data_IF_021015569981
#
_entry.id   IF_021015569981
#
_cell.length_a   1.000
_cell.length_b   1.000
_cell.length_c   1.000
_cell.angle_alpha   90.00
_cell.angle_beta   90.00
_cell.angle_gamma   90.00
#
_symmetry.space_group_name_H-M   'P 1'
#
loop_
_entity.id
_entity.type
_entity.pdbx_description
1 polymer ?
#
# COMPACT_ATOMS: atom_id res chain seq x y z
N UNK A 1 -11.18 -25.78 -5.33
CA UNK A 1 -9.68 -25.79 -4.49
C UNK A 1 -9.09 -24.60 -4.97
N UNK A 2 -8.69 -24.28 -6.18
CA UNK A 2 -8.12 -22.85 -6.63
C UNK A 2 -8.71 -21.69 -5.74
N UNK A 3 -9.35 -21.69 -6.40
CA UNK A 3 -10.63 -20.36 -6.04
C UNK A 3 -10.26 -20.24 -4.46
N UNK A 4 -10.14 -20.74 -3.50
CA UNK A 4 -9.87 -20.88 -2.16
C UNK A 4 -8.54 -19.84 -1.70
N UNK A 5 -7.74 -20.64 -2.47
CA UNK A 5 -6.15 -19.97 -2.61
C UNK A 5 -6.12 -18.59 -3.14
N UNK A 6 -6.68 -18.31 -4.20
CA UNK A 6 -6.90 -16.79 -4.77
C UNK A 6 -7.78 -16.21 -3.75
N UNK A 7 -8.48 -16.37 -2.63
CA UNK A 7 -9.07 -15.49 -1.59
C UNK A 7 -8.00 -15.83 -0.58
N UNK A 8 -7.52 -16.66 -0.57
CA UNK A 8 -6.82 -16.41 1.11
C UNK A 8 -5.15 -15.62 0.38
N UNK A 9 -4.56 -15.71 -0.50
CA UNK A 9 -3.71 -15.04 -0.95
C UNK A 9 -4.14 -13.89 -1.05
N UNK A 10 -5.11 -13.06 -1.86
CA UNK A 10 -6.01 -11.52 -1.74
C UNK A 10 -6.22 -11.75 -0.43
N UNK A 11 -6.77 -12.24 0.36
CA UNK A 11 -6.11 -11.51 1.87
C UNK A 11 -5.34 -11.33 2.62
N UNK A 12 -4.46 -12.23 2.58
CA UNK A 12 -2.89 -12.35 2.80
C UNK A 12 -2.39 -11.12 2.31
N UNK A 13 -2.25 -10.55 1.07
CA UNK A 13 -1.92 -9.84 0.80
C UNK A 13 -2.31 -8.46 0.28
N UNK A 14 -3.29 -8.20 0.98
CA UNK A 14 -3.95 -7.03 2.06
C UNK A 14 -3.72 -6.62 3.30
N UNK A 15 -3.70 -7.97 3.71
CA UNK A 15 -3.23 -8.52 5.55
C UNK A 15 -1.86 -7.65 5.28
N UNK A 16 -0.69 -8.14 4.49
CA UNK A 16 0.78 -8.10 4.42
C UNK A 16 1.29 -6.75 4.03
N UNK A 17 0.50 -6.05 3.48
CA UNK A 17 0.42 -4.94 2.61
C UNK A 17 1.13 -4.67 1.09
N UNK A 18 0.94 -5.86 0.43
CA UNK A 18 1.29 -5.87 -0.72
C UNK A 18 0.62 -4.92 -1.30
N UNK A 19 -0.83 -4.44 -0.77
CA UNK A 19 -1.07 -3.87 -2.18
C UNK A 19 -1.46 -2.90 -2.05
N UNK A 20 -0.52 -2.08 -0.68
CA UNK A 20 -0.80 -0.65 -0.51
C UNK A 20 -0.72 0.43 -1.81
N UNK A 21 0.60 -0.05 -2.50
CA UNK A 21 0.53 0.75 -3.74
C UNK A 21 -0.62 0.55 -4.97
N UNK A 22 -1.61 -0.55 -4.56
CA UNK A 22 -2.67 -0.48 -5.82
C UNK A 22 -3.87 0.56 -5.19
N UNK A 23 -3.90 -0.08 -3.49
CA UNK A 23 -5.14 1.20 -2.99
C UNK A 23 -4.83 2.53 -2.95
N UNK A 24 -3.43 2.99 -2.80
CA UNK A 24 -3.00 3.91 -3.34
C UNK A 24 -2.85 5.15 -4.97
N UNK A 25 -3.04 3.77 -5.53
CA UNK A 25 -3.24 4.22 -6.94
C UNK A 25 -4.53 4.53 -7.02
N UNK A 26 -5.35 3.30 -6.84
CA UNK A 26 -7.06 4.03 -6.81
C UNK A 26 -7.64 5.06 -6.18
N UNK A 27 -7.03 5.33 -4.88
CA UNK A 27 -7.16 6.40 -3.97
C UNK A 27 -7.12 7.89 -4.83
N UNK A 28 -5.59 7.79 -5.11
CA UNK A 28 -5.51 8.88 -5.75
C UNK A 28 -6.16 9.15 -7.31
N UNK A 29 -6.35 7.96 -7.96
CA UNK A 29 -7.19 8.35 -9.44
C UNK A 29 -8.77 8.67 -8.94
N UNK A 30 -9.16 8.13 -7.63
CA UNK A 30 -10.05 8.75 -7.61
C UNK A 30 -10.85 10.24 -6.49
N UNK A 31 -9.73 10.61 -6.13
CA UNK A 31 -9.37 11.58 -5.43
C UNK A 31 -8.81 12.51 -5.78
N UNK A 32 -8.11 12.49 -6.63
CA UNK A 32 -7.37 13.50 -7.44
C UNK A 32 -7.42 13.69 -9.16
N UNK A 33 -8.50 13.41 -9.52
CA UNK A 33 -8.25 12.78 -11.20
C UNK A 33 -6.80 13.93 -12.13
N UNK A 34 -6.31 13.40 -12.72
CA UNK A 34 -4.83 14.15 -13.32
C UNK A 34 -3.94 14.52 -12.23
N UNK A 35 -3.88 14.73 -11.57
CA UNK A 35 -2.78 14.96 -10.92
C UNK A 35 -1.99 13.48 -11.32
N UNK A 36 -0.19 14.03 -10.99
CA UNK A 36 0.53 13.07 -11.31
C UNK A 36 0.77 11.88 -10.39
N UNK A 37 0.50 10.74 -10.05
CA UNK A 37 0.72 9.90 -9.59
C UNK A 37 2.26 8.95 -9.13
N UNK A 38 2.23 8.99 -7.82
CA UNK A 38 3.98 8.06 -7.78
C UNK A 38 3.97 6.65 -8.39
N UNK A 39 5.02 6.61 -8.88
CA UNK A 39 5.49 5.42 -9.35
C UNK A 39 6.05 4.59 -7.78
N UNK A 40 5.51 3.28 -8.27
CA UNK A 40 5.51 2.17 -7.29
C UNK A 40 7.19 1.80 -6.60
N UNK A 41 7.88 2.48 -6.99
CA UNK A 41 9.18 2.62 -6.60
C UNK A 41 9.19 3.77 -5.55
N UNK A 42 8.80 5.18 -6.24
CA UNK A 42 8.88 6.17 -4.95
C UNK A 42 8.10 5.73 -4.31
N UNK A 43 6.33 5.32 -4.32
CA UNK A 43 5.40 5.45 -3.08
C UNK A 43 6.38 4.04 -1.85
N UNK A 44 7.06 3.38 -2.54
CA UNK A 44 7.81 2.20 -1.38
C UNK A 44 8.73 3.17 -0.72
N UNK A 45 9.53 3.88 -1.14
CA UNK A 45 10.63 4.50 -0.63
C UNK A 45 10.08 5.61 0.14
N UNK A 46 8.64 6.34 -0.01
CA UNK A 46 8.25 7.41 0.84
C UNK A 46 7.50 6.44 1.97
N UNK A 47 7.14 5.48 1.60
CA UNK A 47 6.22 4.54 3.00
C UNK A 47 7.44 4.39 3.53
N UNK A 48 8.41 4.02 3.36
CA UNK A 48 9.47 2.95 4.28
C UNK A 48 10.17 4.40 4.99
N UNK A 49 10.28 5.83 4.32
CA UNK A 49 10.71 6.75 5.10
C UNK A 49 9.72 7.81 5.86
N UNK A 50 8.38 7.26 5.72
CA UNK A 50 7.47 7.99 6.94
C UNK A 50 7.61 6.62 8.04
N UNK A 51 7.44 5.81 7.63
CA UNK A 51 7.86 4.41 8.75
C UNK A 51 9.01 4.93 9.76
N UNK A 52 9.96 5.35 9.09
CA UNK A 52 11.31 5.55 9.78
C UNK A 52 11.31 7.10 10.22
N UNK A 53 10.89 8.10 9.87
CA UNK A 53 10.60 9.30 10.36
C UNK A 53 9.45 9.56 11.25
N UNK A 54 8.01 8.49 11.47
CA UNK A 54 7.10 8.19 12.34
C UNK A 54 7.50 6.90 12.69
N UNK A 55 8.21 6.38 13.95
CA UNK A 55 8.72 5.49 14.62
C UNK A 55 7.32 5.25 16.03
N UNK A 56 5.97 4.93 14.86
CA UNK A 56 4.81 5.00 15.65
C UNK A 56 4.98 4.16 17.39
N UNK A 57 6.10 4.06 17.71
CA UNK A 57 6.30 2.38 18.46
C UNK A 57 7.44 2.60 19.43
N UNK A 58 8.20 3.66 19.60
CA UNK A 58 9.33 3.95 21.06
C UNK A 58 8.86 5.42 21.74
N UNK A 59 7.45 5.80 22.08
CA UNK A 59 7.44 6.08 23.39
C UNK A 59 6.57 5.36 24.43
N UNK A 60 7.06 4.74 25.07
CA UNK A 60 5.93 4.53 26.40
C UNK A 60 5.48 3.63 26.24
#
# INVERSE_FOLDING_TARGET
MKEIFRAIAWYVKGLMGEDAYQKYRAHQLAAHPGQPIMTERQFWRDHADRQDANPQGRCC
#
